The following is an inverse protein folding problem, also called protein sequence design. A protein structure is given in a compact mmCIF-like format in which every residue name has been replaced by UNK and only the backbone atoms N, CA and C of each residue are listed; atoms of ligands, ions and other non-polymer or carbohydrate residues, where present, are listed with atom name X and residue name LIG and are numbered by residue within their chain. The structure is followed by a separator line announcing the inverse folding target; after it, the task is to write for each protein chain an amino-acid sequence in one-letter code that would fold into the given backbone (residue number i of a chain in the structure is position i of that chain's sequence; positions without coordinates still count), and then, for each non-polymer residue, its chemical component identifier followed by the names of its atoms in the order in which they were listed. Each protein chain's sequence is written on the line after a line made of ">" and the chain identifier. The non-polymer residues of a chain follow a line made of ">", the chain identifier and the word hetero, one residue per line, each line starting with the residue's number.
data_IF_855631441499
#
_entry.id   IF_855631441499
#
_cell.length_a   1.000
_cell.length_b   1.000
_cell.length_c   1.000
_cell.angle_alpha   90.00
_cell.angle_beta   90.00
_cell.angle_gamma   90.00
#
_symmetry.space_group_name_H-M   'P 1'
#
loop_
_entity.id
_entity.type
_entity.pdbx_description
1 polymer ?
#
# COMPACT_ATOMS: atom_id res chain seq x y z
N UNK A 1 4.29 -7.54 3.33
CA UNK A 1 4.33 -6.16 2.63
C UNK A 1 3.59 -5.33 3.80
N UNK A 2 2.51 -4.98 4.94
CA UNK A 2 2.03 -3.89 5.92
C UNK A 2 3.25 -3.67 6.44
N UNK A 3 4.37 -3.78 6.80
CA UNK A 3 5.53 -3.49 7.60
C UNK A 3 6.10 -2.23 6.84
N UNK A 4 6.50 -2.78 5.59
CA UNK A 4 7.04 -1.93 4.31
C UNK A 4 5.93 -0.87 4.27
N UNK A 5 4.81 -0.66 4.13
CA UNK A 5 4.72 0.37 3.71
C UNK A 5 4.18 1.35 4.87
N UNK A 6 4.36 0.82 6.11
CA UNK A 6 4.38 1.67 7.50
C UNK A 6 6.15 2.39 7.66
N UNK A 7 6.87 1.06 7.34
CA UNK A 7 8.19 2.22 6.86
C UNK A 7 8.34 3.25 6.10
N UNK A 8 7.85 2.79 5.41
CA UNK A 8 7.55 4.23 3.87
C UNK A 8 6.73 5.45 4.38
N UNK A 9 6.06 4.80 5.49
CA UNK A 9 4.78 6.61 5.48
C UNK A 9 3.69 5.91 5.01
N UNK A 10 3.18 5.32 4.34
CA UNK A 10 2.33 4.97 3.16
C UNK A 10 2.18 6.20 2.28
N UNK A 11 3.36 6.15 1.75
CA UNK A 11 3.51 7.02 0.24
C UNK A 11 4.05 6.41 -0.91
N UNK A 12 3.58 7.41 -1.99
CA UNK A 12 4.81 6.74 -3.09
C UNK A 12 5.68 7.06 -3.14
N UNK A 13 6.91 6.38 -2.55
CA UNK A 13 8.52 6.98 -2.87
C UNK A 13 9.16 7.30 -3.66
N UNK A 14 8.58 6.99 -5.07
CA UNK A 14 8.87 7.60 -5.69
C UNK A 14 7.79 9.32 -6.57
N UNK A 15 7.36 9.67 -6.02
CA UNK A 15 6.30 10.64 -6.35
C UNK A 15 5.68 11.36 -4.76
N UNK A 16 5.98 11.06 -3.94
CA UNK A 16 5.53 11.67 -2.55
C UNK A 16 3.64 11.39 -2.55
N UNK A 17 2.88 10.99 -3.30
CA UNK A 17 1.59 11.05 -3.22
C UNK A 17 1.12 10.25 -1.98
N UNK A 18 0.08 10.51 -1.13
CA UNK A 18 -0.35 9.50 -0.12
C UNK A 18 -1.13 8.23 -0.55
N UNK A 19 -1.04 6.95 -0.34
CA UNK A 19 -1.15 5.67 -0.54
C UNK A 19 -2.78 5.74 0.20
N UNK A 20 -3.40 4.90 0.13
CA UNK A 20 -4.40 4.10 0.88
C UNK A 20 -4.02 2.64 1.43
N UNK A 21 -4.43 2.13 2.59
CA UNK A 21 -4.08 0.83 3.27
C UNK A 21 -5.16 -0.22 2.17
N UNK A 22 -4.51 -1.32 1.25
CA UNK A 22 -5.59 -2.17 0.44
C UNK A 22 -6.83 -2.45 1.23
N UNK A 23 -7.30 -2.98 2.15
CA UNK A 23 -8.27 -3.26 2.33
C UNK A 23 -9.67 -2.15 2.55
N UNK A 24 -8.91 -0.49 2.95
CA UNK A 24 -10.31 0.59 2.44
C UNK A 24 -10.53 0.41 1.20
N UNK A 25 -9.90 0.60 0.06
CA UNK A 25 -10.19 1.03 -0.82
C UNK A 25 -11.19 -0.91 -1.59
N UNK A 26 -10.51 -1.44 -0.80
CA UNK A 26 -11.70 -3.09 -0.92
C UNK A 26 -12.88 -2.90 -0.42
N UNK A 27 -13.06 -1.95 0.92
CA UNK A 27 -14.48 -1.86 1.66
C UNK A 27 -15.60 -0.70 0.50
N UNK A 28 -14.66 0.01 -0.22
CA UNK A 28 -15.43 1.26 -1.17
C UNK A 28 -16.10 0.31 -1.86
N UNK A 29 -15.23 -0.84 -2.63
CA UNK A 29 -15.57 -1.43 -3.93
C UNK A 29 -16.62 -2.85 -3.36
N UNK A 30 -17.23 -2.96 -2.06
CA UNK A 30 -17.75 -3.71 -1.02
C UNK A 30 -18.83 -3.04 -1.54
N UNK A 31 -19.37 -1.68 -0.69
CA UNK A 31 -20.58 -0.94 -0.40
C UNK A 31 -20.86 -0.54 -1.83
N UNK A 32 -20.05 -0.14 -2.41
CA UNK A 32 -19.76 0.66 -3.79
C UNK A 32 -19.74 0.35 -5.24
N UNK A 33 -20.28 -1.02 -5.65
CA UNK A 33 -19.65 -2.30 -6.43
C UNK A 33 -19.86 -1.63 -8.12
N UNK A 34 -20.93 -0.60 -8.00
CA UNK A 34 -21.10 -0.14 -9.46
C UNK A 34 -20.07 1.47 -9.67
N UNK A 35 -20.16 1.92 -8.28
CA UNK A 35 -18.95 3.53 -8.84
C UNK A 35 -17.91 3.32 -7.84
N UNK A 36 -17.20 1.84 -7.42
CA UNK A 36 -15.91 1.65 -7.14
C UNK A 36 -15.60 0.42 -7.26
N UNK A 37 -15.94 -0.12 -8.77
CA UNK A 37 -15.69 -1.51 -9.46
C UNK A 37 -14.18 -1.86 -9.00
N UNK A 38 -14.00 -3.07 -8.19
CA UNK A 38 -12.56 -4.33 -8.42
C UNK A 38 -12.91 -5.38 -8.74
N UNK A 39 -11.32 -5.11 -9.95
CA UNK A 39 -11.39 -6.53 -10.59
C UNK A 39 -9.91 -7.13 -9.96
N UNK A 40 -10.22 -8.89 -9.77
CA UNK A 40 -8.86 -8.79 -9.54
C UNK A 40 -7.72 -9.19 -9.64
N UNK A 41 -7.48 -9.02 -10.94
CA UNK A 41 -6.25 -9.09 -11.74
C UNK A 41 -5.78 -7.84 -12.41
N UNK A 42 -6.62 -6.45 -11.83
CA UNK A 42 -6.51 -5.57 -11.92
C UNK A 42 -6.74 -4.85 -13.20
N UNK A 43 -7.64 -4.99 -14.26
CA UNK A 43 -7.83 -4.66 -15.59
C UNK A 43 -8.42 -3.23 -15.48
N UNK A 44 -8.13 -2.24 -15.81
CA UNK A 44 -8.48 -0.77 -15.67
C UNK A 44 -9.52 -0.77 -16.33
N UNK A 45 -10.32 -1.37 -17.36
CA UNK A 45 -10.86 -1.10 -17.98
C UNK A 45 -12.01 -1.46 -17.05
N UNK A 46 -12.36 -2.28 -16.15
CA UNK A 46 -13.34 -3.17 -15.04
C UNK A 46 -13.64 -3.21 -13.76
N UNK A 47 -12.32 -2.51 -13.02
CA UNK A 47 -11.91 -1.44 -12.36
C UNK A 47 -11.49 -0.17 -12.52
N UNK A 48 -12.04 0.33 -10.71
CA UNK A 48 -11.98 1.60 -10.55
C UNK A 48 -10.33 2.48 -10.27
N UNK A 49 -10.13 3.13 -11.54
CA UNK A 49 -8.95 3.74 -11.62
C UNK A 49 -8.15 3.94 -10.25
N UNK A 50 -8.44 4.42 -9.11
CA UNK A 50 -7.60 4.44 -8.32
C UNK A 50 -7.31 3.73 -7.07
N UNK A 51 -7.77 2.54 -7.75
CA UNK A 51 -6.97 1.28 -7.09
C UNK A 51 -5.82 0.68 -8.00
N UNK A 52 -5.54 1.90 -9.49
CA UNK A 52 -4.26 1.57 -9.60
C UNK A 52 -3.19 3.06 -8.78
N UNK A 53 -4.01 4.16 -8.81
CA UNK A 53 -3.38 5.21 -8.40
C UNK A 53 -2.74 5.57 -7.12
N UNK A 54 -3.61 4.61 -5.89
CA UNK A 54 -3.47 4.87 -4.74
C UNK A 54 -3.59 3.37 -3.82
N UNK A 55 -3.26 2.20 -4.62
CA UNK A 55 -3.34 0.88 -3.67
C UNK A 55 -1.47 0.70 -4.12
N UNK A 56 -1.15 0.48 -2.48
CA UNK A 56 0.40 0.54 -2.19
C UNK A 56 0.76 -0.84 -3.03
N UNK A 57 2.01 -0.74 -3.21
CA UNK A 57 2.88 -2.07 -3.33
C UNK A 57 4.11 -1.87 -3.33
N UNK A 58 4.57 -2.94 -3.26
CA UNK A 58 6.72 -3.05 -3.17
C UNK A 58 6.49 -3.06 -4.76
N UNK A 59 8.10 -2.15 -4.71
CA UNK A 59 8.57 -2.24 -6.45
C UNK A 59 10.09 -2.77 -5.60
N UNK A 60 11.09 -2.54 -6.56
CA UNK A 60 13.00 -2.62 -6.34
C UNK A 60 13.14 -1.34 -6.39
N UNK A 61 13.74 -0.87 -5.66
CA UNK A 61 14.97 0.60 -6.37
C UNK A 61 15.68 -0.13 -7.37
N UNK A 62 16.55 -0.67 -7.60
CA UNK A 62 17.18 -1.19 -8.45
C UNK A 62 15.92 -2.46 -8.59
N UNK A 63 15.92 -2.39 -10.41
CA UNK A 63 15.33 -4.05 -11.04
C UNK A 63 15.92 -5.08 -10.58
N UNK A 64 15.29 -6.39 -10.52
CA UNK A 64 15.73 -7.37 -10.17
C UNK A 64 16.88 -7.76 -11.80
N UNK A 65 15.78 -7.71 -12.66
CA UNK A 65 16.74 -7.63 -14.08
C UNK A 65 17.74 -6.90 -14.33
N UNK A 66 17.95 -5.98 -13.55
CA UNK A 66 19.57 -5.22 -13.99
C UNK A 66 20.28 -5.50 -12.67
N UNK A 67 20.07 -6.70 -12.11
CA UNK A 67 21.13 -7.19 -11.46
C UNK A 67 20.42 -6.59 -9.40
N UNK A 68 19.52 -6.34 -9.11
CA UNK A 68 18.58 -5.37 -8.11
C UNK A 68 18.73 -6.67 -7.35
N UNK A 69 19.16 -6.60 -5.98
CA UNK A 69 18.55 -7.69 -4.94
C UNK A 69 17.47 -7.67 -4.64
N UNK A 70 17.18 -9.18 -4.40
CA UNK A 70 15.42 -9.00 -3.76
C UNK A 70 14.97 -9.49 -2.45
N UNK A 71 15.00 -7.97 -1.80
CA UNK A 71 15.81 -7.66 -0.56
C UNK A 71 15.36 -6.58 0.37
N UNK A 72 14.65 -6.89 1.81
CA UNK A 72 13.88 -5.33 1.90
C UNK A 72 14.85 -4.10 1.89
N UNK A 73 15.94 -4.31 1.43
CA UNK A 73 16.97 -2.65 1.42
C UNK A 73 16.75 -2.09 -0.14
N UNK A 74 16.65 -3.00 -0.74
CA UNK A 74 16.16 -2.89 -2.21
C UNK A 74 14.53 -2.36 -2.06
N UNK A 75 13.56 -2.95 -1.26
CA UNK A 75 12.39 -2.44 -1.41
C UNK A 75 11.67 -1.12 -1.08
N UNK A 76 10.39 -1.17 -2.13
CA UNK A 76 9.78 0.57 -1.20
C UNK A 76 8.65 0.53 -1.65
N UNK A 77 7.83 1.27 -0.86
CA UNK A 77 6.40 1.80 -1.09
C UNK A 77 6.24 2.44 -2.38
N UNK A 78 5.21 2.23 -3.07
CA UNK A 78 4.97 2.75 -4.47
C UNK A 78 3.02 2.43 -4.78
N UNK A 79 2.71 3.31 -5.60
CA UNK A 79 1.20 3.01 -6.45
C UNK A 79 1.58 1.60 -7.44
N UNK A 80 0.45 1.10 -7.60
CA UNK A 80 0.24 0.14 -8.80
C UNK A 80 1.08 0.91 -9.98
N UNK A 81 0.02 1.98 -10.01
CA UNK A 81 0.89 2.93 -11.78
C UNK A 81 2.06 3.16 -11.65
N UNK A 82 2.70 3.66 -10.60
CA UNK A 82 3.84 4.59 -10.18
C UNK A 82 4.70 3.30 -10.82
N UNK A 83 4.69 2.08 -9.89
CA UNK A 83 5.38 0.97 -10.32
C UNK A 83 5.50 0.31 -11.87
N UNK A 84 4.34 0.04 -12.07
CA UNK A 84 3.96 0.21 -13.70
C UNK A 84 4.99 1.09 -14.82
N UNK A 85 4.75 2.22 -14.36
CA UNK A 85 5.81 2.83 -15.15
C UNK A 85 7.14 2.98 -15.03
N UNK A 86 7.20 2.64 -14.02
CA UNK A 86 8.89 2.45 -13.72
C UNK A 86 9.26 1.31 -14.40
N UNK A 87 8.26 0.27 -14.01
CA UNK A 87 8.97 -1.36 -14.91
C UNK A 87 10.40 -1.47 -14.55
N UNK A 88 11.02 -2.00 -15.44
CA UNK A 88 12.65 -2.78 -15.62
C UNK A 88 13.49 -1.13 -15.63
N UNK A 89 12.99 -0.19 -15.51
CA UNK A 89 14.01 1.03 -15.67
C UNK A 89 15.00 1.30 -14.69
N UNK A 90 15.90 1.68 -14.20
CA UNK A 90 16.55 2.19 -13.06
C UNK A 90 16.24 3.44 -12.89
N UNK A 91 16.12 4.06 -11.51
CA UNK A 91 15.43 5.59 -11.30
C UNK A 91 16.41 6.91 -12.63
N UNK A 92 17.79 6.32 -12.72
CA UNK A 92 18.48 7.31 -13.13
C UNK A 92 18.44 7.08 -14.85
N UNK A 93 17.96 6.27 -15.24
CA UNK A 93 17.28 6.83 -16.73
C UNK A 93 15.97 7.04 -16.23
N UNK A 94 15.24 6.97 -15.78
CA UNK A 94 13.97 7.82 -15.86
C UNK A 94 13.83 9.44 -15.12
N UNK A 95 15.08 9.34 -14.70
CA UNK A 95 15.79 10.66 -13.54
C UNK A 95 15.25 11.00 -12.60
N UNK A 96 14.58 9.96 -11.99
CA UNK A 96 13.74 9.69 -11.15
C UNK A 96 14.99 9.80 -9.72
N UNK A 97 14.40 10.20 -8.43
CA UNK A 97 14.86 10.19 -7.16
C UNK A 97 14.18 9.59 -6.17
N UNK A 98 14.95 8.93 -5.56
CA UNK A 98 14.14 8.07 -4.56
C UNK A 98 13.64 9.16 -3.14
N UNK A 99 12.63 9.30 -3.05
CA UNK A 99 12.19 10.75 -1.60
C UNK A 99 11.97 9.77 -0.22
N UNK A 100 12.71 10.32 0.99
CA UNK A 100 12.60 9.85 2.11
C UNK A 100 11.31 9.60 2.31
N UNK A 101 10.92 8.78 3.63
CA UNK A 101 10.22 8.22 4.26
C UNK A 101 8.96 9.32 4.33
N UNK A 102 7.65 9.17 4.39
CA UNK A 102 6.76 9.71 4.61
C UNK A 102 6.45 9.05 6.58
N UNK A 103 5.87 10.25 7.35
CA UNK A 103 5.49 10.69 8.61
C UNK A 103 4.08 9.82 9.03
N UNK A 104 4.25 8.12 9.18
CA UNK A 104 3.06 7.86 9.60
C UNK A 104 1.98 8.48 10.83
N UNK A 105 2.47 9.33 11.72
CA UNK A 105 1.45 10.13 12.41
C UNK A 105 0.95 11.73 11.54
N UNK A 106 1.29 11.84 10.55
CA UNK A 106 0.51 12.69 9.87
C UNK A 106 -0.32 12.42 8.54
N UNK A 107 0.45 10.70 8.06
CA UNK A 107 -0.45 9.89 7.05
C UNK A 107 -1.01 8.52 7.77
N UNK A 108 -1.54 8.04 7.98
CA UNK A 108 -1.68 6.42 8.20
C UNK A 108 -1.90 5.49 7.53
N UNK A 109 -2.19 6.13 5.97
CA UNK A 109 -2.94 5.01 4.83
C UNK A 109 -4.17 4.87 4.93
N UNK A 110 -5.01 6.05 6.14
CA UNK A 110 -6.10 5.37 6.39
C UNK A 110 -6.75 3.68 7.24
N UNK A 111 -5.60 3.63 7.67
CA UNK A 111 -5.86 1.86 8.46
C UNK A 111 -6.58 2.34 9.85
N UNK A 112 -6.10 3.71 10.80
CA UNK A 112 -7.43 3.69 11.83
C UNK A 112 -8.34 3.52 11.38
N UNK A 113 -9.05 4.33 10.18
CA UNK A 113 -10.29 4.09 10.02
C UNK A 113 -10.84 3.02 9.45
N UNK A 114 -9.57 2.25 8.88
CA UNK A 114 -10.26 0.28 8.24
C UNK A 114 -10.55 -0.39 9.75
N UNK A 115 -9.93 -0.27 10.73
CA UNK A 115 -9.70 -0.41 11.99
C UNK A 115 -11.10 -0.69 12.78
N UNK A 116 -11.31 1.03 12.29
CA UNK A 116 -12.69 0.93 13.00
C UNK A 116 -13.97 1.00 12.17
N UNK A 117 -13.83 0.51 11.14
CA UNK A 117 -14.50 0.07 9.97
C UNK A 117 -15.27 -1.14 10.18
N UNK A 118 -14.39 -2.56 10.73
CA UNK A 118 -14.33 -3.48 11.34
C UNK A 118 -14.65 -3.71 12.56
N UNK A 119 -14.68 -2.85 13.23
CA UNK A 119 -15.48 -2.77 14.23
C UNK A 119 -16.81 -2.67 14.24
N UNK A 120 -17.00 -2.02 13.60
CA UNK A 120 -18.57 -1.69 12.93
C UNK A 120 -19.53 -2.24 12.23
N UNK A 121 -18.69 -2.76 11.52
CA UNK A 121 -19.19 -3.93 10.52
C UNK A 121 -18.50 -5.38 10.12
N UNK A 122 -18.52 -6.37 11.51
CA UNK A 122 -17.45 -6.88 11.74
C UNK A 122 -18.12 -8.29 10.70
N UNK A 123 -19.16 -8.13 10.14
CA UNK A 123 -19.42 -9.22 8.68
C UNK A 123 -18.57 -9.05 7.67
N UNK A 124 -17.58 -7.68 7.78
CA UNK A 124 -16.56 -8.12 6.05
C UNK A 124 -15.23 -8.72 6.66
N UNK A 125 -14.99 -9.22 8.21
CA UNK A 125 -14.60 -10.21 8.15
C UNK A 125 -14.61 -11.59 7.27
N UNK A 126 -15.78 -11.80 7.64
CA UNK A 126 -16.19 -12.90 6.30
C UNK A 126 -15.61 -13.08 4.89
N UNK A 127 -15.14 -11.66 4.39
CA UNK A 127 -14.13 -11.41 2.97
C UNK A 127 -12.50 -11.66 3.41
N UNK A 128 -12.34 -12.99 2.46
CA UNK A 128 -10.89 -13.64 3.32
C UNK A 128 -9.98 -12.44 2.99
N UNK A 129 -10.01 -11.79 2.00
CA UNK A 129 -9.17 -10.29 1.78
C UNK A 129 -9.20 -9.65 3.36
N UNK A 130 -10.20 -9.21 3.26
CA UNK A 130 -10.42 -7.95 4.56
C UNK A 130 -9.74 -8.77 5.76
N UNK A 131 -10.03 -9.84 6.37
CA UNK A 131 -9.39 -10.67 7.37
C UNK A 131 -7.84 -10.72 7.02
N UNK A 132 -7.54 -10.91 6.22
CA UNK A 132 -6.16 -11.29 5.84
C UNK A 132 -5.31 -9.67 6.21
N UNK A 133 -5.72 -8.66 5.65
CA UNK A 133 -5.11 -7.72 5.79
C UNK A 133 -5.63 -7.12 7.39
N UNK A 134 -6.50 -7.37 7.84
CA UNK A 134 -7.08 -6.77 9.09
C UNK A 134 -5.69 -7.28 10.70
N UNK A 135 -6.12 -8.83 10.00
CA UNK A 135 -4.65 -9.80 10.93
C UNK A 135 -2.99 -8.78 10.69
N UNK A 136 -3.02 -8.24 9.72
CA UNK A 136 -1.67 -7.82 9.01
C UNK A 136 -1.25 -6.20 9.94
N UNK A 137 -2.46 -5.72 9.74
CA UNK A 137 -2.49 -4.43 10.52
C UNK A 137 -2.69 -4.27 12.11
N UNK A 138 -2.99 -5.28 12.43
CA UNK A 138 -2.88 -5.37 14.21
C UNK A 138 -1.55 -5.63 14.00
N UNK A 139 -0.65 -6.76 13.71
CA UNK A 139 0.09 -7.18 13.72
C UNK A 139 1.57 -5.90 13.88
N UNK A 140 0.84 -5.05 12.53
CA UNK A 140 1.65 -4.05 12.77
C UNK A 140 1.81 -2.78 13.72
N UNK A 141 0.56 -2.53 13.86
CA UNK A 141 0.64 -1.57 14.99
C UNK A 141 1.02 -2.14 16.23
N UNK A 142 1.06 -3.18 16.70
CA UNK A 142 1.43 -3.65 18.37
C UNK A 142 3.04 -3.32 17.74
N UNK A 143 3.96 -3.76 16.49
CA UNK A 143 4.92 -3.51 16.47
C UNK A 143 5.65 -1.97 16.38
N UNK A 144 4.80 -1.19 16.05
CA UNK A 144 4.68 -0.01 15.75
C UNK A 144 4.85 0.82 17.33
N UNK A 145 3.45 0.09 17.97
CA UNK A 145 3.58 0.86 19.27
C UNK A 145 4.88 0.35 20.69
N UNK A 146 5.36 -0.60 19.99
CA UNK A 146 6.43 -1.32 21.04
C UNK A 146 7.88 -0.94 20.87
N UNK A 147 8.02 -0.18 19.58
CA UNK A 147 9.21 0.73 18.62
C UNK A 147 8.66 2.24 19.58
N UNK A 148 7.91 2.06 19.42
CA UNK A 148 7.81 3.89 20.25
C UNK A 148 8.19 4.12 21.74
N UNK A 149 7.24 2.88 22.31
CA UNK A 149 7.66 3.15 24.26
C UNK A 149 9.16 2.61 24.45
N UNK A 150 10.30 2.30 23.73
CA UNK A 150 11.11 1.78 23.67
C UNK A 150 12.43 3.20 23.38
N UNK A 151 11.92 4.18 23.17
CA UNK A 151 12.55 5.67 22.69
C UNK A 151 12.13 6.78 23.39
#
# INVERSE_FOLDING_TARGET
>A
MTRIFFRDGVIDRYRGTRLVYPPTLRILSHYLPLDFPYHKNGKITEGHFACWELFPTIDHIQPVTRGGIDEEANWVCCSMLTNSIKSNWTLEQLQWRLLPPGNINVWDGTINWFLNQIDNDSDLLQIPFLKTWWSAAKAAIVNLIAKFALN
#
